data_IF_328636033103
#
_entry.id   IF_328636033103
#
_cell.length_a   1.000
_cell.length_b   1.000
_cell.length_c   1.000
_cell.angle_alpha   90.00
_cell.angle_beta   90.00
_cell.angle_gamma   90.00
#
_symmetry.space_group_name_H-M   'P 1'
#
loop_
_entity.id
_entity.type
_entity.pdbx_description
1 polymer ?
#
# COMPACT_ATOMS: atom_id res chain seq x y z
N UNK A 1 78.28 -110.92 86.56
CA UNK A 1 78.26 -111.01 84.81
C UNK A 1 79.28 -112.05 83.76
N UNK A 2 79.41 -113.09 84.43
CA UNK A 2 80.20 -114.25 83.88
C UNK A 2 79.33 -115.38 84.11
N UNK A 3 78.20 -115.39 83.87
CA UNK A 3 77.10 -116.78 83.86
C UNK A 3 76.64 -116.54 82.66
N UNK A 4 75.91 -114.94 82.45
CA UNK A 4 74.95 -115.17 80.99
C UNK A 4 75.79 -115.64 79.66
N UNK A 5 77.29 -115.00 79.90
CA UNK A 5 77.79 -115.03 78.28
C UNK A 5 78.36 -116.52 77.98
N UNK A 6 78.79 -117.15 78.99
CA UNK A 6 78.64 -118.51 79.20
C UNK A 6 77.47 -119.53 78.59
N UNK A 7 76.18 -119.31 79.17
CA UNK A 7 75.02 -119.77 78.65
C UNK A 7 75.18 -119.06 76.77
N UNK A 8 75.21 -118.07 76.34
CA UNK A 8 74.88 -117.91 75.36
C UNK A 8 75.75 -118.29 74.13
N UNK A 9 77.31 -118.85 74.44
CA UNK A 9 77.70 -119.76 73.79
C UNK A 9 77.49 -120.69 73.55
N UNK A 10 77.01 -121.53 74.57
CA UNK A 10 76.40 -123.11 74.85
C UNK A 10 75.23 -123.05 73.98
N UNK A 11 74.39 -122.17 73.83
CA UNK A 11 73.14 -121.86 72.99
C UNK A 11 73.39 -121.57 71.79
N UNK A 12 74.24 -121.07 71.15
CA UNK A 12 75.01 -120.74 70.03
C UNK A 12 75.24 -121.94 69.60
N UNK A 13 76.30 -122.80 70.35
CA UNK A 13 76.80 -123.83 69.82
C UNK A 13 75.71 -125.24 69.79
N UNK A 14 74.85 -125.04 70.13
CA UNK A 14 73.62 -125.63 70.49
C UNK A 14 72.80 -125.59 68.85
N UNK A 15 72.43 -124.55 68.75
CA UNK A 15 71.69 -124.39 67.44
C UNK A 15 72.80 -124.14 66.23
N UNK A 16 73.73 -124.13 66.17
CA UNK A 16 74.23 -124.50 65.04
C UNK A 16 74.74 -125.91 65.02
N UNK A 17 74.36 -126.88 66.06
CA UNK A 17 74.57 -128.27 65.72
C UNK A 17 73.21 -128.76 65.14
N UNK A 18 71.89 -128.40 65.68
CA UNK A 18 70.79 -128.71 65.33
C UNK A 18 70.52 -128.59 63.89
N UNK A 19 71.09 -127.08 63.47
CA UNK A 19 71.06 -126.69 61.84
C UNK A 19 72.48 -127.02 61.07
N UNK A 20 72.71 -128.27 62.02
CA UNK A 20 74.14 -129.04 61.03
C UNK A 20 74.36 -128.47 60.01
N UNK A 21 74.73 -129.19 58.47
CA UNK A 21 74.87 -128.67 57.51
C UNK A 21 74.27 -127.22 56.96
N UNK A 22 73.15 -126.44 56.92
CA UNK A 22 73.08 -125.01 57.07
C UNK A 22 73.86 -124.27 57.56
N UNK A 23 74.26 -124.48 58.83
CA UNK A 23 74.84 -123.86 59.58
C UNK A 23 76.50 -123.58 59.29
N UNK A 24 77.06 -124.18 58.39
CA UNK A 24 78.05 -123.92 57.29
C UNK A 24 78.50 -122.87 56.75
N UNK A 25 77.26 -122.18 55.69
CA UNK A 25 77.37 -121.13 55.43
C UNK A 25 77.77 -120.05 56.25
N UNK A 26 78.25 -118.88 56.07
CA UNK A 26 78.71 -117.81 56.69
C UNK A 26 77.25 -117.13 56.64
N UNK A 27 76.47 -116.94 55.87
CA UNK A 27 75.42 -115.89 55.99
C UNK A 27 74.18 -116.77 56.85
N UNK A 28 74.34 -118.38 57.33
CA UNK A 28 73.05 -118.92 57.72
C UNK A 28 73.93 -119.00 59.71
N UNK A 29 75.69 -118.63 59.64
CA UNK A 29 75.72 -118.59 61.03
C UNK A 29 75.24 -117.26 61.58
N UNK A 30 75.95 -116.06 60.44
CA UNK A 30 75.14 -114.37 60.52
C UNK A 30 73.70 -114.55 61.47
N UNK A 31 72.70 -115.68 60.71
CA UNK A 31 71.21 -115.66 61.05
C UNK A 31 71.08 -115.80 62.52
N UNK A 32 71.84 -116.98 62.32
CA UNK A 32 71.71 -117.88 64.07
C UNK A 32 72.17 -116.91 64.82
N UNK A 33 73.79 -116.39 65.00
CA UNK A 33 74.24 -115.61 66.16
C UNK A 33 73.21 -114.44 65.65
N UNK A 34 72.72 -113.67 64.78
CA UNK A 34 72.08 -112.68 65.61
C UNK A 34 70.63 -113.13 66.46
N UNK A 35 70.27 -113.93 65.69
CA UNK A 35 68.50 -114.51 66.44
C UNK A 35 69.11 -114.85 68.24
N UNK A 36 70.00 -115.70 68.41
CA UNK A 36 70.52 -116.03 69.51
C UNK A 36 70.54 -115.22 70.34
N UNK A 37 71.60 -114.29 69.88
CA UNK A 37 72.36 -112.74 70.41
C UNK A 37 71.06 -111.82 70.69
N UNK A 38 69.99 -111.74 69.82
CA UNK A 38 68.73 -111.22 70.54
C UNK A 38 67.77 -111.88 71.05
N UNK A 39 68.27 -112.94 71.11
CA UNK A 39 66.87 -114.22 72.27
C UNK A 39 67.72 -113.93 73.70
N UNK A 40 69.01 -114.03 73.98
CA UNK A 40 69.72 -113.82 75.11
C UNK A 40 69.82 -112.35 75.60
N UNK A 41 69.25 -111.18 74.86
CA UNK A 41 69.59 -109.83 75.29
C UNK A 41 67.64 -110.03 75.40
N UNK A 42 66.65 -110.64 75.08
CA UNK A 42 65.25 -110.49 75.77
C UNK A 42 65.16 -111.59 76.78
N UNK A 43 65.84 -112.67 76.88
CA UNK A 43 66.25 -113.61 77.92
C UNK A 43 66.72 -112.75 79.02
N UNK A 44 68.22 -111.70 78.46
CA UNK A 44 68.76 -110.97 80.34
C UNK A 44 67.48 -109.79 80.78
N UNK A 45 66.49 -109.24 79.73
CA UNK A 45 65.94 -108.17 79.70
C UNK A 45 64.32 -109.05 80.81
N UNK A 46 64.26 -110.31 80.72
CA UNK A 46 63.15 -111.39 81.49
C UNK A 46 63.37 -111.88 82.99
N UNK A 47 64.86 -111.46 83.67
CA UNK A 47 65.43 -112.06 84.78
C UNK A 47 65.43 -113.31 85.05
N UNK A 48 66.24 -113.70 84.13
CA UNK A 48 66.48 -115.49 84.12
C UNK A 48 65.33 -116.76 83.95
N UNK A 49 64.59 -116.52 83.26
CA UNK A 49 63.53 -117.48 83.37
C UNK A 49 63.13 -117.50 81.77
N UNK A 50 63.96 -118.97 81.08
CA UNK A 50 63.44 -118.86 79.74
C UNK A 50 62.52 -120.25 79.99
N UNK A 51 61.38 -120.31 79.55
CA UNK A 51 60.50 -121.06 78.82
C UNK A 51 60.49 -122.00 77.46
N UNK A 52 60.52 -123.32 77.58
CA UNK A 52 60.71 -124.48 76.51
C UNK A 52 59.85 -123.60 75.23
N UNK A 53 58.73 -123.54 75.21
CA UNK A 53 57.83 -122.67 74.40
C UNK A 53 58.77 -121.27 73.36
N UNK A 54 59.65 -120.53 74.16
CA UNK A 54 60.66 -119.84 73.64
C UNK A 54 61.45 -120.46 72.49
N UNK A 55 62.32 -121.02 72.80
CA UNK A 55 63.31 -121.88 72.37
C UNK A 55 62.56 -122.74 70.94
N UNK A 56 61.49 -123.34 71.18
CA UNK A 56 60.71 -123.88 69.47
C UNK A 56 60.45 -122.18 68.76
N UNK A 57 60.01 -121.72 69.30
CA UNK A 57 59.89 -120.42 68.68
C UNK A 57 61.28 -119.99 68.19
N UNK A 58 62.44 -119.67 68.88
CA UNK A 58 63.26 -119.36 68.31
C UNK A 58 64.08 -120.17 67.13
N UNK A 59 63.67 -121.43 67.45
CA UNK A 59 64.01 -122.52 65.98
C UNK A 59 62.98 -121.94 65.15
N UNK A 60 61.68 -122.01 64.94
CA UNK A 60 60.69 -121.78 64.15
C UNK A 60 61.23 -120.55 63.17
N UNK A 61 61.39 -119.17 63.69
CA UNK A 61 62.35 -118.01 63.34
C UNK A 61 63.34 -118.68 62.53
N UNK A 62 64.70 -119.27 62.93
CA UNK A 62 65.66 -119.38 62.31
C UNK A 62 65.59 -120.44 61.04
N UNK A 63 64.11 -121.41 61.40
CA UNK A 63 64.31 -122.26 60.40
C UNK A 63 63.18 -121.28 58.99
N UNK A 64 62.25 -120.35 59.54
CA UNK A 64 61.48 -119.41 58.61
C UNK A 64 62.60 -118.84 57.70
N UNK A 65 63.60 -118.28 58.46
CA UNK A 65 64.00 -116.76 57.75
C UNK A 65 65.88 -117.90 56.87
N UNK A 66 65.60 -119.68 57.02
CA UNK A 66 66.74 -120.42 56.10
C UNK A 66 65.89 -120.69 55.36
N UNK A 67 64.94 -121.18 55.33
CA UNK A 67 63.65 -121.29 54.27
C UNK A 67 63.06 -121.06 53.19
N UNK A 68 62.76 -119.91 53.80
CA UNK A 68 62.02 -118.71 52.87
C UNK A 68 60.52 -119.29 52.39
N UNK A 69 59.54 -120.07 53.04
CA UNK A 69 58.31 -120.67 52.42
C UNK A 69 58.09 -121.57 53.03
N UNK A 70 56.56 -121.55 53.69
CA UNK A 70 55.39 -122.52 54.07
C UNK A 70 54.93 -123.50 52.94
N UNK A 71 54.94 -124.28 53.29
CA UNK A 71 53.93 -125.47 52.21
C UNK A 71 52.47 -125.42 52.28
N UNK A 72 51.99 -125.04 52.35
CA UNK A 72 50.20 -124.81 52.42
C UNK A 72 49.56 -126.40 51.66
N UNK A 73 49.04 -126.91 53.13
CA UNK A 73 48.24 -128.45 53.11
C UNK A 73 47.03 -128.27 51.75
N UNK A 74 47.39 -129.17 50.75
CA UNK A 74 46.14 -129.45 49.71
C UNK A 74 44.50 -130.17 50.98
N UNK A 75 43.83 -129.14 50.27
CA UNK A 75 42.22 -129.63 50.79
C UNK A 75 41.44 -130.30 49.83
N UNK A 76 40.50 -130.96 49.74
CA UNK A 76 39.66 -131.69 49.05
C UNK A 76 38.73 -130.45 48.41
N UNK A 77 38.26 -129.11 48.35
CA UNK A 77 37.90 -127.97 48.11
C UNK A 77 38.60 -127.61 46.97
N UNK A 78 40.07 -127.58 47.07
CA UNK A 78 41.13 -126.89 45.69
C UNK A 78 40.49 -128.12 44.46
N UNK A 79 40.80 -129.08 44.78
CA UNK A 79 40.79 -130.19 43.62
C UNK A 79 39.20 -130.20 43.33
N UNK A 80 37.84 -129.84 43.71
CA UNK A 80 36.26 -129.39 43.30
C UNK A 80 36.54 -128.20 42.60
N UNK A 81 37.63 -126.94 42.77
CA UNK A 81 37.45 -126.10 42.23
C UNK A 81 38.39 -125.76 40.94
N UNK A 82 39.70 -126.82 41.48
CA UNK A 82 40.42 -127.52 39.56
C UNK A 82 39.23 -127.93 38.66
N UNK A 83 38.31 -128.79 39.54
CA UNK A 83 37.66 -129.47 38.93
C UNK A 83 36.43 -128.07 37.75
N UNK A 84 35.77 -127.39 38.74
CA UNK A 84 35.08 -126.65 38.12
C UNK A 84 35.89 -125.48 37.23
N UNK A 85 37.24 -125.27 37.19
CA UNK A 85 37.83 -124.47 36.28
C UNK A 85 38.36 -125.63 35.03
N UNK A 86 38.10 -126.71 34.99
CA UNK A 86 37.62 -127.74 33.72
C UNK A 86 36.67 -127.72 33.17
N UNK A 87 35.67 -127.25 33.85
CA UNK A 87 34.02 -127.29 33.52
C UNK A 87 33.96 -126.61 32.18
N UNK A 88 33.34 -126.64 30.82
CA UNK A 88 33.60 -126.12 29.85
C UNK A 88 32.32 -125.27 29.76
N UNK A 89 31.31 -125.65 30.56
CA UNK A 89 29.81 -124.39 30.86
C UNK A 89 30.51 -123.53 31.89
N UNK A 90 31.30 -123.66 32.72
CA UNK A 90 31.80 -122.40 33.17
C UNK A 90 32.15 -121.33 32.74
N UNK A 91 33.13 -121.79 31.85
CA UNK A 91 33.90 -120.56 30.71
C UNK A 91 32.97 -120.18 29.74
N UNK A 92 31.92 -120.90 29.35
CA UNK A 92 30.58 -120.19 28.70
C UNK A 92 30.20 -119.43 29.57
N UNK A 93 29.74 -119.52 30.25
CA UNK A 93 29.25 -118.64 31.69
C UNK A 93 29.85 -117.17 31.60
N UNK A 94 31.48 -117.38 32.01
CA UNK A 94 32.21 -116.34 32.01
C UNK A 94 32.33 -115.55 31.19
N UNK A 95 32.56 -116.27 29.73
CA UNK A 95 32.30 -115.24 28.45
C UNK A 95 30.94 -114.45 28.18
N UNK A 96 29.78 -115.29 28.80
CA UNK A 96 28.40 -114.42 28.55
C UNK A 96 28.29 -113.25 29.49
N UNK A 97 28.78 -113.14 30.56
CA UNK A 97 28.99 -112.25 31.47
C UNK A 97 30.07 -110.58 30.28
N UNK A 98 31.52 -111.60 30.32
CA UNK A 98 31.84 -110.48 29.67
C UNK A 98 31.64 -109.79 28.72
N UNK A 99 31.13 -110.78 27.49
CA UNK A 99 30.28 -110.13 26.72
C UNK A 99 29.21 -109.12 26.94
N UNK A 100 28.09 -108.86 28.00
CA UNK A 100 27.51 -108.64 28.74
C UNK A 100 27.79 -106.78 28.91
N UNK A 101 29.04 -107.20 30.11
CA UNK A 101 29.40 -105.87 30.56
C UNK A 101 30.38 -105.39 29.20
N UNK A 102 30.57 -105.92 28.06
CA UNK A 102 31.21 -105.00 26.63
C UNK A 102 29.81 -104.20 26.02
N UNK A 103 29.16 -104.66 26.03
CA UNK A 103 28.02 -104.49 25.90
C UNK A 103 27.10 -103.60 26.57
N UNK A 104 27.39 -103.55 27.59
CA UNK A 104 26.58 -102.43 28.56
C UNK A 104 27.79 -101.02 28.45
N UNK A 105 29.09 -101.04 28.62
CA UNK A 105 30.22 -100.35 28.31
C UNK A 105 29.63 -99.50 26.76
N UNK A 106 29.45 -100.14 26.12
CA UNK A 106 29.66 -99.63 24.47
C UNK A 106 27.89 -98.67 24.71
N UNK A 107 26.78 -99.42 24.86
CA UNK A 107 25.66 -98.49 25.12
C UNK A 107 26.33 -97.26 26.53
N UNK A 108 26.54 -97.66 27.06
CA UNK A 108 27.52 -95.84 27.81
C UNK A 108 27.70 -94.98 27.24
N UNK A 109 28.57 -95.37 26.37
CA UNK A 109 29.43 -94.70 25.66
C UNK A 109 28.87 -93.75 24.41
N UNK A 110 27.77 -94.52 23.69
CA UNK A 110 27.15 -94.60 23.18
C UNK A 110 25.91 -93.25 23.23
N UNK A 111 25.33 -93.79 24.59
CA UNK A 111 24.71 -92.41 25.33
C UNK A 111 25.30 -91.42 25.59
N UNK A 112 26.69 -91.22 26.15
CA UNK A 112 27.60 -89.89 26.04
C UNK A 112 27.48 -89.26 24.72
N UNK A 113 28.09 -90.20 23.81
CA UNK A 113 28.32 -89.39 22.55
C UNK A 113 26.73 -88.76 22.27
N UNK A 114 25.93 -89.41 22.30
CA UNK A 114 24.44 -88.78 22.16
C UNK A 114 24.26 -87.58 22.52
N UNK A 115 25.01 -87.62 23.84
CA UNK A 115 24.21 -86.72 24.83
C UNK A 115 25.14 -85.15 24.69
N UNK A 116 26.84 -85.81 24.34
CA UNK A 116 27.24 -84.97 23.69
C UNK A 116 27.35 -84.05 22.54
N UNK A 117 26.21 -84.73 21.51
CA UNK A 117 25.53 -84.44 20.03
C UNK A 117 24.76 -83.30 20.42
N UNK A 118 23.83 -83.94 21.50
CA UNK A 118 22.68 -83.56 21.81
C UNK A 118 22.65 -81.76 22.30
N UNK A 119 23.55 -81.91 23.35
CA UNK A 119 24.25 -80.46 24.16
C UNK A 119 25.16 -79.84 22.81
N UNK A 120 25.78 -80.00 21.45
CA UNK A 120 26.09 -79.41 20.77
C UNK A 120 24.64 -78.59 19.84
N UNK A 121 23.73 -78.98 19.38
CA UNK A 121 22.71 -78.68 18.92
C UNK A 121 21.76 -77.92 19.70
N UNK A 122 21.72 -77.98 21.45
CA UNK A 122 21.20 -77.11 22.17
C UNK A 122 21.76 -75.59 21.46
N UNK A 123 23.48 -75.43 21.45
CA UNK A 123 24.54 -74.56 22.12
C UNK A 123 24.47 -73.99 21.28
N UNK A 124 24.13 -74.89 19.83
CA UNK A 124 24.33 -74.06 18.63
C UNK A 124 22.90 -73.14 18.52
N UNK A 125 21.40 -73.30 18.77
CA UNK A 125 20.04 -72.83 18.94
C UNK A 125 20.13 -71.84 19.55
N UNK A 126 20.61 -72.07 20.83
CA UNK A 126 21.12 -71.04 21.26
C UNK A 126 21.42 -69.61 20.85
N UNK A 127 22.76 -69.89 20.39
CA UNK A 127 23.31 -69.40 19.63
C UNK A 127 22.95 -68.22 18.74
N UNK A 128 22.34 -68.82 17.65
CA UNK A 128 21.63 -68.54 16.68
C UNK A 128 20.13 -67.90 17.40
N UNK A 129 19.28 -67.78 18.55
CA UNK A 129 19.22 -67.28 19.09
C UNK A 129 19.12 -65.94 19.72
N UNK A 130 20.42 -66.13 20.33
CA UNK A 130 21.37 -64.77 20.76
C UNK A 130 21.19 -63.97 19.43
N UNK A 131 22.17 -64.38 18.34
CA UNK A 131 22.53 -63.18 17.11
C UNK A 131 21.12 -63.28 16.83
N UNK A 132 19.76 -63.39 16.57
CA UNK A 132 18.21 -63.21 15.87
C UNK A 132 18.21 -61.95 16.91
N UNK A 133 18.38 -62.07 17.72
CA UNK A 133 18.16 -61.39 19.16
C UNK A 133 19.04 -60.05 19.23
N UNK A 134 19.91 -60.42 18.82
CA UNK A 134 20.92 -59.40 18.83
C UNK A 134 20.64 -58.14 17.35
N UNK A 135 20.78 -58.71 16.52
CA UNK A 135 20.42 -58.51 15.23
C UNK A 135 18.93 -57.84 14.97
N UNK A 136 17.49 -57.95 15.99
CA UNK A 136 16.61 -57.97 16.01
C UNK A 136 16.37 -56.38 16.93
N UNK A 137 17.22 -56.19 18.25
CA UNK A 137 17.40 -55.23 19.12
C UNK A 137 18.57 -54.07 17.82
N UNK A 138 19.58 -54.19 17.09
CA UNK A 138 20.23 -53.43 16.07
C UNK A 138 18.79 -53.38 15.65
N UNK A 139 18.53 -53.76 14.95
CA UNK A 139 17.07 -53.69 13.94
C UNK A 139 16.18 -52.28 14.59
N UNK A 140 15.69 -52.68 15.74
CA UNK A 140 14.97 -51.49 16.44
C UNK A 140 15.27 -50.25 16.69
N UNK A 141 16.83 -50.65 16.86
CA UNK A 141 17.55 -49.35 17.22
C UNK A 141 17.82 -48.25 16.11
N UNK A 142 18.49 -48.70 14.71
CA UNK A 142 18.40 -48.17 13.74
C UNK A 142 16.76 -48.00 13.49
N UNK A 143 15.81 -48.37 13.51
CA UNK A 143 14.48 -48.02 13.29
C UNK A 143 14.21 -46.67 14.36
N UNK A 144 14.55 -46.59 15.59
CA UNK A 144 14.36 -45.48 16.62
C UNK A 144 15.20 -44.53 15.84
N UNK A 145 16.14 -44.69 15.67
CA UNK A 145 17.01 -43.77 14.99
C UNK A 145 16.29 -42.59 14.25
N UNK A 146 16.07 -43.76 12.77
CA UNK A 146 15.43 -42.75 11.77
C UNK A 146 14.54 -42.46 12.20
N UNK A 147 13.26 -42.81 13.12
CA UNK A 147 12.30 -42.16 13.12
C UNK A 147 12.17 -40.78 14.18
N UNK A 148 13.77 -40.47 14.69
CA UNK A 148 13.48 -39.30 15.49
C UNK A 148 14.32 -38.53 14.64
N UNK A 149 15.24 -38.98 13.76
CA UNK A 149 15.62 -38.18 12.12
C UNK A 149 14.28 -37.25 11.59
N UNK A 150 13.70 -38.05 11.16
CA UNK A 150 12.51 -38.01 10.53
C UNK A 150 11.55 -37.01 11.36
N UNK A 151 11.14 -37.01 12.67
CA UNK A 151 10.78 -36.10 13.44
C UNK A 151 11.54 -34.81 13.62
N UNK A 152 12.61 -34.66 13.73
CA UNK A 152 13.19 -33.70 13.51
C UNK A 152 13.40 -33.10 12.23
N UNK A 153 13.64 -33.78 11.42
CA UNK A 153 13.56 -32.82 9.74
C UNK A 153 11.98 -32.12 10.34
N UNK A 154 10.69 -32.57 10.12
CA UNK A 154 9.38 -32.48 10.19
C UNK A 154 9.11 -31.15 11.18
N UNK A 155 9.50 -31.67 12.48
CA UNK A 155 10.05 -30.34 13.48
C UNK A 155 10.13 -29.33 12.91
N UNK A 156 11.81 -28.47 12.22
CA UNK A 156 12.68 -28.09 11.32
C UNK A 156 11.67 -27.43 9.99
N UNK A 157 10.94 -28.24 9.29
CA UNK A 157 9.70 -27.66 8.74
C UNK A 157 9.10 -26.72 8.70
N UNK A 158 8.17 -27.40 10.04
CA UNK A 158 7.35 -26.62 10.80
C UNK A 158 7.62 -25.34 11.02
N UNK A 159 9.10 -25.79 11.70
CA UNK A 159 9.53 -24.36 12.33
C UNK A 159 9.70 -23.12 11.30
N UNK A 160 10.06 -23.43 9.91
CA UNK A 160 10.34 -22.94 8.83
C UNK A 160 9.32 -22.41 8.34
N UNK A 161 8.00 -22.98 8.28
CA UNK A 161 7.08 -22.37 7.87
C UNK A 161 5.87 -21.37 8.77
N UNK A 162 6.19 -21.77 9.77
CA UNK A 162 6.06 -20.91 10.99
C UNK A 162 7.03 -19.58 10.74
N UNK A 163 7.66 -19.70 10.79
CA UNK A 163 8.67 -18.58 10.23
C UNK A 163 8.56 -17.43 9.07
N UNK A 164 8.29 -18.44 8.14
CA UNK A 164 7.73 -17.95 6.46
C UNK A 164 6.49 -17.14 6.70
N UNK A 165 5.32 -17.56 7.72
CA UNK A 165 4.31 -17.23 7.70
C UNK A 165 4.09 -15.53 9.03
N UNK A 166 4.92 -15.60 9.57
CA UNK A 166 5.24 -14.72 10.63
C UNK A 166 6.27 -13.76 9.78
N UNK A 167 7.19 -13.70 8.88
CA UNK A 167 7.77 -13.15 8.26
C UNK A 167 6.76 -12.33 6.96
N UNK A 168 5.80 -13.42 6.19
CA UNK A 168 5.18 -12.56 5.34
C UNK A 168 3.95 -11.78 6.01
N UNK A 169 3.25 -11.79 7.42
CA UNK A 169 2.55 -10.97 8.35
C UNK A 169 3.20 -9.70 8.49
N UNK A 170 4.65 -9.79 9.08
CA UNK A 170 5.38 -8.53 9.15
C UNK A 170 4.99 -8.11 7.69
N UNK A 171 5.78 -8.09 6.93
CA UNK A 171 5.44 -7.72 5.70
C UNK A 171 4.18 -6.99 5.25
N UNK A 172 2.98 -7.79 5.38
CA UNK A 172 2.08 -7.87 5.27
C UNK A 172 1.22 -6.63 6.18
N UNK A 173 1.92 -6.49 7.63
CA UNK A 173 1.60 -5.45 8.48
C UNK A 173 2.10 -3.99 7.97
N UNK A 174 3.30 -4.63 7.80
CA UNK A 174 4.63 -3.30 6.78
C UNK A 174 4.03 -2.36 5.79
N UNK A 175 3.53 -2.69 4.73
CA UNK A 175 2.93 -2.86 3.54
C UNK A 175 1.34 -1.44 4.15
N UNK A 176 0.48 -2.52 5.08
CA UNK A 176 -0.59 -1.90 5.53
C UNK A 176 0.06 -0.17 6.16
N UNK A 177 0.66 -0.45 7.18
CA UNK A 177 1.32 0.74 7.59
C UNK A 177 1.72 1.94 6.37
N UNK A 178 2.70 1.35 5.66
CA UNK A 178 2.54 1.86 4.48
C UNK A 178 1.99 3.19 3.63
N UNK A 179 1.00 2.06 2.97
CA UNK A 179 -0.41 2.71 2.45
C UNK A 179 -1.28 3.68 3.13
N UNK A 180 -1.37 3.46 4.96
CA UNK A 180 -1.98 4.30 5.58
C UNK A 180 -1.31 5.85 6.07
N UNK A 181 0.39 5.73 6.53
CA UNK A 181 1.09 6.53 6.04
C UNK A 181 0.91 7.71 4.90
N UNK A 182 1.07 7.05 3.53
CA UNK A 182 0.87 7.15 2.05
C UNK A 182 -0.81 8.14 1.65
N UNK A 183 -1.59 7.68 2.51
CA UNK A 183 -3.17 8.28 2.62
C UNK A 183 -2.99 9.08 3.33
N UNK A 184 -2.36 9.38 4.30
CA UNK A 184 -1.95 10.31 5.54
C UNK A 184 -1.67 11.97 5.01
N UNK A 185 -0.46 11.31 4.04
CA UNK A 185 0.71 12.34 3.71
C UNK A 185 -0.11 13.00 2.11
N UNK A 186 -0.92 12.61 1.10
CA UNK A 186 -1.94 12.86 0.21
C UNK A 186 -2.93 13.64 0.83
N UNK A 187 -3.81 13.36 1.97
CA UNK A 187 -4.42 14.09 2.58
C UNK A 187 -4.11 15.29 3.15
N UNK A 188 -2.73 15.15 3.57
CA UNK A 188 -2.15 16.43 4.38
C UNK A 188 -1.55 17.38 3.13
N UNK A 189 -1.11 16.92 1.80
CA UNK A 189 -0.63 17.68 0.56
C UNK A 189 -1.77 18.04 0.17
N UNK A 190 -3.37 17.59 -0.22
CA UNK A 190 -4.40 17.89 -0.52
C UNK A 190 -4.94 19.16 0.36
N UNK A 191 -4.48 19.18 1.33
CA UNK A 191 -5.12 20.09 2.54
C UNK A 191 -4.36 21.00 2.38
N UNK A 192 -2.85 21.07 2.14
CA UNK A 192 -1.83 22.60 1.80
C UNK A 192 -1.99 23.05 0.50
N UNK A 193 -2.12 22.21 -0.52
CA UNK A 193 -2.73 22.54 -1.81
C UNK A 193 -4.00 23.39 -1.88
N UNK A 194 -4.82 22.73 -1.03
CA UNK A 194 -6.00 24.27 -0.83
C UNK A 194 -6.14 24.95 0.20
N UNK A 195 -5.29 25.37 1.56
CA UNK A 195 -5.02 26.03 1.86
C UNK A 195 -3.89 27.56 0.83
N UNK A 196 -3.24 26.74 0.32
CA UNK A 196 -2.45 27.82 -0.52
C UNK A 196 -3.46 28.48 -1.27
N UNK A 197 -4.37 27.41 -2.27
CA UNK A 197 -5.46 28.18 -3.29
C UNK A 197 -6.29 28.97 -2.44
N UNK A 198 -6.37 28.44 -0.96
CA UNK A 198 -7.40 29.59 -0.73
C UNK A 198 -6.56 31.36 -0.09
N UNK A 199 -5.48 30.88 0.31
CA UNK A 199 -4.45 32.05 0.41
C UNK A 199 -4.38 32.87 -1.14
N UNK A 200 -4.00 32.37 -2.01
CA UNK A 200 -4.16 32.99 -3.81
C UNK A 200 -5.87 33.56 -3.91
N UNK A 201 -6.87 33.18 -3.78
CA UNK A 201 -8.13 33.79 -3.50
C UNK A 201 -8.16 35.08 -2.98
N UNK A 202 -8.18 34.72 -1.53
CA UNK A 202 -8.16 35.71 -0.24
C UNK A 202 -6.92 37.10 -1.06
N UNK A 203 -5.88 36.89 -1.37
CA UNK A 203 -4.91 37.97 -1.80
C UNK A 203 -5.04 38.55 -2.70
N UNK A 204 -5.91 37.59 -3.71
CA UNK A 204 -6.71 38.83 -5.07
C UNK A 204 -7.77 39.39 -4.61
N UNK A 205 -8.51 38.76 -3.83
CA UNK A 205 -9.69 39.90 -3.63
C UNK A 205 -9.77 40.60 -2.49
N UNK A 206 -8.51 40.64 -1.52
CA UNK A 206 -7.86 42.00 -1.18
C UNK A 206 -7.10 42.82 -1.83
N UNK A 207 -6.48 42.71 -2.99
CA UNK A 207 -6.00 43.39 -3.79
C UNK A 207 -7.63 44.09 -4.92
N UNK A 208 -8.76 43.02 -5.52
CA UNK A 208 -10.05 44.14 -6.59
C UNK A 208 -10.46 44.98 -4.92
N UNK A 209 -10.69 44.23 -4.00
CA UNK A 209 -11.60 45.68 -2.94
C UNK A 209 -10.49 46.77 -2.54
N UNK A 210 -9.32 46.81 -2.74
CA UNK A 210 -9.01 47.71 -2.31
C UNK A 210 -8.48 48.60 -3.70
N UNK A 211 -8.35 48.06 -4.90
CA UNK A 211 -8.74 48.53 -6.04
C UNK A 211 -10.03 48.73 -6.05
N UNK A 212 -11.31 48.83 -6.13
CA UNK A 212 -12.80 49.10 -5.68
C UNK A 212 -12.91 50.39 -5.08
N UNK A 213 -12.40 50.15 -3.77
CA UNK A 213 -11.80 50.93 -2.74
C UNK A 213 -11.07 52.67 -3.61
N UNK A 214 -10.27 52.40 -3.73
CA UNK A 214 -9.49 53.53 -4.36
C UNK A 214 -10.16 54.22 -5.57
N UNK A 215 -11.21 53.57 -6.69
CA UNK A 215 -12.14 53.81 -7.50
C UNK A 215 -12.77 54.70 -6.86
N UNK A 216 -14.06 54.25 -6.16
CA UNK A 216 -14.76 55.06 -5.22
C UNK A 216 -14.10 56.37 -4.49
N UNK A 217 -13.16 55.87 -3.79
CA UNK A 217 -12.68 57.09 -3.67
C UNK A 217 -11.80 58.79 -4.39
N UNK A 218 -11.61 57.74 -5.72
CA UNK A 218 -11.66 59.05 -7.16
C UNK A 218 -12.67 59.46 -7.13
N UNK A 219 -13.93 58.60 -7.66
CA UNK A 219 -15.57 59.06 -8.30
C UNK A 219 -15.45 60.48 -6.99
N UNK A 220 -15.40 59.87 -5.51
CA UNK A 220 -15.94 60.93 -4.92
C UNK A 220 -15.22 62.25 -4.41
N UNK A 221 -13.52 62.18 -5.29
CA UNK A 221 -13.04 63.10 -5.07
C UNK A 221 -13.77 64.51 -6.67
N UNK A 222 -13.74 63.25 -7.45
CA UNK A 222 -14.15 64.14 -8.56
C UNK A 222 -16.09 64.67 -8.53
N UNK A 223 -16.77 63.69 -7.89
CA UNK A 223 -18.00 64.58 -7.42
C UNK A 223 -18.19 65.56 -6.75
N UNK A 224 -17.08 66.10 -5.55
CA UNK A 224 -16.57 66.82 -4.79
C UNK A 224 -16.16 68.11 -5.35
N UNK A 225 -15.24 68.02 -6.18
CA UNK A 225 -14.90 68.86 -7.45
C UNK A 225 -15.54 69.32 -8.20
N UNK A 226 -16.67 68.68 -8.53
CA UNK A 226 -17.83 69.27 -9.66
C UNK A 226 -18.73 69.63 -9.16
N UNK A 227 -19.08 69.71 -7.56
CA UNK A 227 -20.03 70.47 -6.64
C UNK A 227 -19.48 71.60 -6.54
N UNK A 228 -17.87 71.78 -5.70
CA UNK A 228 -17.32 73.00 -5.55
C UNK A 228 -17.38 74.06 -7.25
N UNK A 229 -17.22 73.31 -8.31
CA UNK A 229 -17.33 74.35 -9.86
C UNK A 229 -18.56 74.75 -10.15
N UNK A 230 -19.42 73.31 -9.61
CA UNK A 230 -20.98 74.34 -9.27
C UNK A 230 -21.40 75.16 -8.29
N UNK A 231 -20.71 75.23 -7.59
CA UNK A 231 -20.85 76.13 -6.71
C UNK A 231 -20.05 77.36 -6.87
N UNK A 232 -19.27 77.93 -7.49
CA UNK A 232 -17.95 78.69 -7.65
C UNK A 232 -19.01 79.45 -9.31
N UNK A 233 -19.68 78.28 -10.09
CA UNK A 233 -20.15 78.50 -11.05
C UNK A 233 -21.72 79.62 -10.17
N UNK A 234 -22.41 79.05 -9.81
CA UNK A 234 -23.57 79.49 -9.27
C UNK A 234 -23.10 81.15 -8.88
N UNK A 235 -22.42 80.84 -7.58
CA UNK A 235 -21.33 82.19 -7.28
C UNK A 235 -21.54 83.69 -8.35
N UNK A 236 -20.55 82.93 -9.50
CA UNK A 236 -20.47 83.89 -10.63
C UNK A 236 -21.50 84.51 -11.62
N UNK A 237 -22.93 83.68 -11.47
CA UNK A 237 -23.61 83.38 -12.17
C UNK A 237 -24.60 84.54 -11.34
N UNK A 238 -24.46 84.65 -10.18
CA UNK A 238 -25.02 85.56 -9.11
C UNK A 238 -24.47 87.03 -9.13
N UNK A 239 -23.24 87.12 -9.07
CA UNK A 239 -22.63 88.13 -9.48
C UNK A 239 -23.04 88.73 -10.62
N UNK A 240 -22.93 88.32 -12.29
CA UNK A 240 -23.37 88.61 -12.86
C UNK A 240 -24.76 89.01 -13.60
N UNK A 241 -25.89 88.01 -12.74
CA UNK A 241 -27.27 88.84 -12.40
C UNK A 241 -27.12 89.90 -11.79
N UNK A 242 -26.25 90.52 -10.63
CA UNK A 242 -26.60 91.68 -9.74
C UNK A 242 -25.93 93.05 -10.84
N UNK A 243 -24.85 92.13 -11.52
CA UNK A 243 -23.83 93.70 -12.59
C UNK A 243 -24.98 94.17 -13.86
N UNK A 244 -25.84 92.91 -13.88
CA UNK A 244 -26.78 93.22 -15.10
C UNK A 244 -28.11 93.88 -14.20
N UNK A 245 -28.50 93.49 -13.15
CA UNK A 245 -29.49 94.29 -12.45
C UNK A 245 -28.81 95.67 -11.94
N UNK A 246 -27.57 96.35 -11.90
CA UNK A 246 -26.89 97.48 -11.73
C UNK A 246 -27.33 98.26 -13.38
N UNK A 247 -26.75 97.68 -14.15
CA UNK A 247 -26.64 98.32 -15.33
C UNK A 247 -27.66 98.87 -15.79
N UNK A 248 -28.85 97.79 -15.63
CA UNK A 248 -30.50 98.12 -16.14
C UNK A 248 -31.25 99.22 -15.13
N UNK A 249 -30.67 99.32 -14.05
CA UNK A 249 -30.74 100.37 -13.16
C UNK A 249 -30.38 101.69 -13.53
N UNK A 250 -28.73 101.96 -14.04
CA UNK A 250 -28.36 102.74 -14.88
C UNK A 250 -28.98 102.95 -16.06
N UNK A 251 -29.06 102.39 -16.74
CA UNK A 251 -29.44 102.45 -18.46
C UNK A 251 -31.06 103.05 -17.61
N UNK A 252 -31.65 102.90 -17.00
CA UNK A 252 -33.40 103.30 -16.40
C UNK A 252 -33.14 104.51 -15.93
N UNK A 253 -32.46 105.29 -15.01
CA UNK A 253 -31.61 106.17 -14.64
C UNK A 253 -31.55 107.39 -15.75
N UNK A 254 -30.62 106.60 -17.23
CA UNK A 254 -30.58 107.77 -17.99
C UNK A 254 -31.98 108.04 -18.65
N UNK A 255 -32.03 106.78 -18.75
CA UNK A 255 -33.85 107.41 -19.72
C UNK A 255 -34.67 108.41 -19.45
N UNK A 256 -34.71 108.07 -17.90
CA UNK A 256 -35.34 108.63 -17.02
C UNK A 256 -34.89 110.28 -17.16
N UNK A 257 -34.05 110.68 -17.14
CA UNK A 257 -33.31 111.71 -17.45
C UNK A 257 -33.17 112.49 -19.10
N UNK A 258 -33.38 111.32 -19.84
CA UNK A 258 -33.43 112.25 -20.91
C UNK A 258 -34.47 112.47 -21.49
N UNK A 259 -35.75 111.56 -20.48
CA UNK A 259 -37.21 111.75 -20.73
C UNK A 259 -37.66 113.16 -19.87
N UNK A 260 -37.05 113.67 -18.53
CA UNK A 260 -37.63 114.71 -18.22
C UNK A 260 -36.42 115.98 -19.30
N UNK A 261 -35.65 115.30 -20.02
CA UNK A 261 -35.05 116.87 -20.63
C UNK A 261 -35.84 116.97 -21.73
N UNK A 262 -37.25 115.91 -22.55
CA UNK A 262 -37.51 116.10 -23.17
C UNK A 262 -39.11 116.70 -22.41
N UNK A 263 -39.15 116.56 -21.63
CA UNK A 263 -40.51 116.98 -21.05
C UNK A 263 -40.02 118.64 -20.68
N UNK A 264 -38.84 119.05 -20.61
CA UNK A 264 -38.52 119.96 -19.92
C UNK A 264 -38.51 120.76 -21.60
N UNK A 265 -38.27 120.32 -22.64
CA UNK A 265 -38.35 121.17 -23.40
C UNK A 265 -39.47 121.30 -24.83
N UNK A 266 -40.53 120.10 -23.95
CA UNK A 266 -42.03 120.55 -24.78
C UNK A 266 -42.60 121.51 -23.48
N UNK A 267 -42.39 122.01 -22.45
CA UNK A 267 -42.65 122.70 -21.88
C UNK A 267 -42.32 124.22 -22.09
N UNK A 268 -40.93 124.24 -22.52
CA UNK A 268 -40.53 125.12 -22.51
C UNK A 268 -41.04 125.88 -24.21
N UNK A 269 -41.02 125.03 -24.82
CA UNK A 269 -42.02 125.19 -26.30
C UNK A 269 -43.24 125.64 -26.04
N UNK A 270 -44.07 125.09 -25.56
CA UNK A 270 -45.72 125.32 -25.03
C UNK A 270 -45.52 126.80 -24.03
N UNK A 271 -44.49 127.35 -23.43
CA UNK A 271 -44.26 128.87 -22.97
C UNK A 271 -43.81 129.22 -23.68
N UNK A 272 -43.20 128.73 -24.37
CA UNK A 272 -42.67 130.00 -25.70
C UNK A 272 -44.16 130.31 -26.31
N UNK A 273 -44.94 129.53 -26.89
CA UNK A 273 -46.10 128.81 -27.88
C UNK A 273 -46.96 130.14 -26.88
N UNK A 274 -47.19 129.80 -26.01
CA UNK A 274 -48.25 130.87 -25.23
C UNK A 274 -48.20 132.12 -24.98
N UNK A 275 -46.83 132.71 -24.40
CA UNK A 275 -46.08 134.36 -24.80
C UNK A 275 -46.27 134.35 -26.17
N UNK A 276 -45.81 133.87 -27.48
CA UNK A 276 -46.25 134.06 -28.51
C UNK A 276 -48.04 134.37 -28.84
N UNK A 277 -48.69 133.68 -28.00
CA UNK A 277 -50.47 133.78 -28.67
C UNK A 277 -50.31 135.14 -28.08
N UNK A 278 -50.01 135.29 -26.26
CA UNK A 278 -50.34 136.35 -25.72
C UNK A 278 -50.08 137.55 -26.50
N UNK A 279 -48.75 137.76 -27.06
CA UNK A 279 -48.09 138.66 -27.47
C UNK A 279 -49.02 139.27 -28.93
N UNK A 280 -49.42 138.09 -29.45
CA UNK A 280 -50.35 138.35 -30.87
C UNK A 280 -51.65 138.55 -30.32
N UNK A 281 -52.26 138.79 -29.25
CA UNK A 281 -53.27 138.36 -28.58
C UNK A 281 -53.56 139.92 -28.20
N UNK A 282 -52.44 140.39 -27.31
CA UNK A 282 -52.25 142.05 -27.00
C UNK A 282 -51.74 142.53 -28.05
N UNK A 283 -51.43 142.52 -28.96
CA UNK A 283 -50.84 143.13 -30.40
C UNK A 283 -52.48 143.36 -30.87
N UNK A 284 -53.19 142.21 -31.00
CA UNK A 284 -54.81 142.34 -31.97
C UNK A 284 -56.01 143.50 -31.16
N UNK A 285 -55.24 143.34 -29.53
CA UNK A 285 -56.07 143.81 -29.14
C UNK A 285 -56.01 145.68 -29.08
N UNK A 286 -54.28 145.91 -29.33
CA UNK A 286 -54.20 147.48 -29.62
C UNK A 286 -54.99 147.69 -30.64
N UNK A 287 -54.58 146.88 -31.48
CA UNK A 287 -55.20 147.41 -33.09
C UNK A 287 -56.48 147.54 -32.71
N UNK A 288 -57.10 146.54 -32.20
CA UNK A 288 -58.57 146.35 -32.47
C UNK A 288 -59.12 147.57 -31.47
N UNK A 289 -58.63 148.26 -30.52
CA UNK A 289 -58.89 148.93 -30.18
C UNK A 289 -58.41 150.51 -30.71
N UNK A 290 -57.35 150.66 -31.67
CA UNK A 290 -57.44 151.73 -32.71
C UNK A 290 -58.60 151.63 -33.70
N UNK A 291 -59.53 150.51 -34.28
CA UNK A 291 -60.50 150.02 -35.32
C UNK A 291 -61.69 151.23 -34.88
N UNK A 292 -62.58 151.39 -35.51
CA UNK A 292 -63.92 151.93 -35.37
C UNK A 292 -64.90 150.04 -35.04
N UNK A 293 -65.74 150.80 -34.27
CA UNK A 293 -66.57 149.22 -33.99
C UNK A 293 -66.87 148.36 -34.87
N UNK A 294 -67.63 148.73 -36.30
CA UNK A 294 -68.00 148.16 -36.95
C UNK A 294 -66.63 146.77 -37.74
N UNK A 295 -65.63 147.26 -37.56
CA UNK A 295 -64.59 146.49 -38.63
C UNK A 295 -63.51 145.61 -37.69
N UNK A 296 -63.84 145.10 -36.16
CA UNK A 296 -63.67 144.46 -35.04
C UNK A 296 -64.09 143.29 -35.11
N UNK A 297 -65.42 143.06 -35.81
CA UNK A 297 -65.85 141.63 -35.87
C UNK A 297 -65.27 141.01 -37.24
N UNK A 298 -64.83 139.60 -37.61
CA UNK A 298 -64.75 139.33 -38.62
C UNK A 298 -66.28 138.27 -39.09
N UNK A 299 -66.60 138.09 -39.81
CA UNK A 299 -67.85 137.75 -40.65
C UNK A 299 -67.55 136.51 -39.89
N UNK A 300 -68.97 135.31 -39.49
CA UNK A 300 -68.62 134.41 -39.04
C UNK A 300 -68.37 133.29 -40.25
N UNK A 301 -68.92 133.66 -41.20
CA UNK A 301 -68.82 132.68 -42.71
C UNK A 301 -67.89 132.69 -43.17
N UNK A 302 -66.80 133.38 -42.99
CA UNK A 302 -65.30 133.30 -43.44
C UNK A 302 -64.65 132.43 -42.49
N UNK A 303 -64.73 132.55 -40.87
CA UNK A 303 -64.25 131.45 -39.88
C UNK A 303 -64.60 130.27 -40.36
N UNK A 304 -66.21 130.13 -40.49
CA UNK A 304 -66.59 128.32 -40.76
C UNK A 304 -65.95 128.28 -42.04
N UNK A 305 -65.45 129.39 -42.96
CA UNK A 305 -65.12 128.55 -44.49
C UNK A 305 -63.64 127.89 -44.41
N UNK A 306 -63.08 129.20 -43.30
CA UNK A 306 -61.57 128.16 -43.32
C UNK A 306 -61.06 126.99 -42.35
N UNK A 307 -62.45 127.07 -40.97
CA UNK A 307 -62.75 125.99 -40.13
C UNK A 307 -62.43 124.56 -41.13
N UNK A 308 -63.52 124.13 -42.46
CA UNK A 308 -63.85 123.49 -42.91
C UNK A 308 -62.79 123.23 -43.85
N UNK A 309 -62.34 123.71 -44.55
CA UNK A 309 -60.85 123.58 -44.97
C UNK A 309 -59.81 123.31 -44.19
N UNK A 310 -59.60 123.46 -42.69
CA UNK A 310 -58.68 123.01 -42.33
C UNK A 310 -59.18 121.19 -41.60
N UNK A 311 -60.24 121.29 -41.60
CA UNK A 311 -60.86 119.94 -41.33
C UNK A 311 -60.53 118.82 -41.99
N UNK A 312 -60.67 119.15 -43.76
CA UNK A 312 -60.76 118.56 -44.46
C UNK A 312 -59.02 118.64 -45.37
N UNK A 313 -58.67 119.31 -44.81
CA UNK A 313 -56.80 118.96 -44.46
C UNK A 313 -56.23 118.19 -43.78
N UNK A 314 -56.63 117.75 -42.50
CA UNK A 314 -56.45 116.76 -41.09
C UNK A 314 -57.25 115.50 -41.63
N UNK A 315 -58.57 115.71 -42.41
CA UNK A 315 -58.91 114.27 -42.81
C UNK A 315 -58.17 113.84 -43.92
N UNK A 316 -57.52 114.41 -44.37
CA UNK A 316 -56.72 113.53 -45.54
C UNK A 316 -55.25 113.34 -45.33
N UNK A 317 -54.88 113.85 -44.31
CA UNK A 317 -53.56 113.62 -43.94
C UNK A 317 -53.80 112.21 -42.69
N UNK A 318 -55.04 112.36 -42.00
CA UNK A 318 -55.30 111.04 -40.82
C UNK A 318 -55.48 109.70 -42.22
N UNK A 319 -56.00 109.83 -43.23
CA UNK A 319 -56.26 109.03 -44.05
C UNK A 319 -55.03 108.49 -44.82
N UNK A 320 -53.70 109.13 -45.20
CA UNK A 320 -52.82 108.90 -45.60
C UNK A 320 -51.73 107.95 -44.15
N UNK A 321 -51.93 108.34 -43.21
CA UNK A 321 -51.70 107.75 -42.15
C UNK A 321 -52.12 106.68 -41.88
N UNK A 322 -53.55 106.28 -41.87
CA UNK A 322 -54.03 105.16 -41.46
C UNK A 322 -53.71 103.94 -43.04
N UNK A 323 -53.47 104.57 -44.06
CA UNK A 323 -53.26 103.83 -45.22
C UNK A 323 -51.77 102.82 -44.99
N UNK A 324 -50.39 104.07 -44.91
CA UNK A 324 -49.32 103.77 -44.00
C UNK A 324 -49.48 102.38 -42.96
N UNK A 325 -50.26 102.50 -42.05
CA UNK A 325 -50.33 101.67 -41.11
C UNK A 325 -50.79 100.50 -41.62
N UNK A 326 -51.84 100.40 -42.57
CA UNK A 326 -52.58 99.07 -42.94
C UNK A 326 -51.37 98.26 -44.04
N UNK A 327 -50.76 99.10 -44.66
CA UNK A 327 -49.44 98.57 -45.27
C UNK A 327 -48.64 97.88 -44.52
N UNK A 328 -48.27 98.44 -43.06
CA UNK A 328 -46.99 98.07 -42.64
C UNK A 328 -47.79 96.89 -41.76
N UNK A 329 -48.72 96.48 -41.51
CA UNK A 329 -49.40 95.26 -41.13
C UNK A 329 -49.71 93.75 -41.94
N UNK A 330 -49.89 94.41 -43.28
CA UNK A 330 -50.01 93.50 -44.09
C UNK A 330 -48.36 92.86 -44.37
N UNK A 331 -47.13 94.11 -44.26
CA UNK A 331 -45.85 93.14 -44.20
C UNK A 331 -45.37 92.45 -42.86
N UNK A 332 -45.87 93.17 -41.88
CA UNK A 332 -45.84 92.28 -40.63
C UNK A 332 -46.37 90.64 -40.66
N UNK A 333 -47.95 90.79 -40.92
CA UNK A 333 -48.56 89.17 -41.07
C UNK A 333 -48.19 88.49 -42.14
N UNK A 334 -47.55 89.21 -43.83
CA UNK A 334 -46.81 88.16 -44.58
C UNK A 334 -45.30 87.76 -44.26
N UNK A 335 -44.39 88.57 -43.48
CA UNK A 335 -43.48 88.06 -42.55
C UNK A 335 -43.48 86.91 -41.79
N UNK A 336 -44.60 86.81 -40.98
CA UNK A 336 -44.76 86.27 -39.69
C UNK A 336 -45.48 84.71 -40.29
N UNK A 337 -46.10 84.89 -41.40
CA UNK A 337 -46.92 83.44 -42.15
C UNK A 337 -45.20 83.00 -43.08
N UNK A 338 -44.02 83.42 -43.38
CA UNK A 338 -43.29 83.12 -44.04
C UNK A 338 -42.32 82.23 -43.03
N UNK A 339 -42.09 83.08 -41.44
CA UNK A 339 -41.41 82.19 -41.09
C UNK A 339 -42.05 80.74 -40.13
N UNK A 340 -43.30 80.86 -40.40
CA UNK A 340 -44.36 79.75 -39.70
C UNK A 340 -44.17 78.58 -40.92
N UNK A 341 -44.32 78.99 -41.94
CA UNK A 341 -43.68 78.07 -43.25
C UNK A 341 -42.09 77.51 -43.18
N UNK A 342 -41.68 78.01 -43.19
CA UNK A 342 -39.94 77.92 -42.41
C UNK A 342 -39.91 76.82 -41.92
N UNK A 343 -40.50 77.39 -40.26
CA UNK A 343 -40.20 76.18 -39.35
C UNK A 343 -41.10 75.27 -39.68
N UNK A 344 -42.16 75.13 -40.18
CA UNK A 344 -42.98 73.44 -40.80
C UNK A 344 -41.80 72.90 -41.67
N UNK A 345 -41.52 73.52 -42.40
CA UNK A 345 -40.57 72.65 -43.36
C UNK A 345 -38.93 72.04 -42.44
N UNK A 346 -38.30 73.28 -41.66
CA UNK A 346 -37.48 72.62 -41.02
C UNK A 346 -37.62 71.21 -40.09
N UNK A 347 -38.98 71.26 -39.49
CA UNK A 347 -39.25 70.32 -38.90
C UNK A 347 -39.78 68.92 -39.34
N UNK A 348 -40.39 69.30 -40.85
CA UNK A 348 -40.32 67.98 -41.86
C UNK A 348 -39.05 67.72 -42.29
N UNK A 349 -37.96 68.39 -42.82
CA UNK A 349 -36.59 67.44 -42.84
C UNK A 349 -36.18 67.08 -41.79
N UNK A 350 -36.46 67.20 -40.65
CA UNK A 350 -35.78 66.97 -39.12
C UNK A 350 -36.64 65.52 -39.23
N UNK A 351 -37.69 65.40 -38.95
CA UNK A 351 -38.58 64.30 -39.09
C UNK A 351 -37.94 63.35 -40.46
N UNK A 352 -37.83 63.60 -41.09
CA UNK A 352 -36.97 62.71 -41.87
C UNK A 352 -36.12 61.92 -42.03
N UNK A 353 -34.91 63.05 -41.53
CA UNK A 353 -33.73 62.97 -41.12
C UNK A 353 -33.43 61.58 -39.80
N UNK A 354 -34.82 61.60 -38.89
CA UNK A 354 -34.87 60.65 -38.04
C UNK A 354 -35.24 59.85 -38.72
N UNK A 355 -36.40 59.28 -39.30
CA UNK A 355 -36.99 58.34 -39.86
C UNK A 355 -35.52 57.47 -40.87
N UNK A 356 -34.82 58.39 -41.19
CA UNK A 356 -33.52 57.85 -42.49
C UNK A 356 -32.82 56.97 -40.88
N UNK A 357 -32.59 57.84 -39.60
CA UNK A 357 -31.40 57.47 -38.88
C UNK A 357 -31.95 56.39 -38.41
N UNK A 358 -33.57 55.95 -38.06
CA UNK A 358 -34.35 55.27 -37.55
C UNK A 358 -34.05 53.49 -38.27
N UNK A 359 -34.42 53.88 -39.55
CA UNK A 359 -34.33 52.84 -40.55
C UNK A 359 -32.66 52.32 -40.57
N UNK A 360 -31.98 52.65 -40.80
CA UNK A 360 -30.42 52.77 -40.59
C UNK A 360 -30.22 51.80 -39.49
N UNK A 361 -30.62 52.19 -38.02
CA UNK A 361 -30.69 51.55 -36.35
C UNK A 361 -31.50 50.09 -36.98
N UNK A 362 -32.44 50.17 -37.27
CA UNK A 362 -33.19 48.68 -37.85
C UNK A 362 -32.58 48.48 -38.35
N UNK A 363 -32.24 48.28 -39.71
CA UNK A 363 -30.96 46.88 -40.39
C UNK A 363 -29.96 47.07 -39.92
N UNK A 364 -28.94 47.77 -39.08
CA UNK A 364 -28.66 47.55 -38.24
C UNK A 364 -28.37 46.34 -36.93
N UNK A 365 -29.81 46.27 -36.54
CA UNK A 365 -30.22 45.59 -35.82
C UNK A 365 -30.50 43.94 -36.29
N UNK A 366 -31.14 43.91 -37.54
CA UNK A 366 -31.82 42.97 -37.96
C UNK A 366 -29.99 42.14 -38.98
N UNK A 367 -29.68 42.47 -39.21
CA UNK A 367 -28.19 42.56 -40.02
C UNK A 367 -27.56 41.51 -38.65
N UNK A 368 -26.93 42.02 -37.49
CA UNK A 368 -26.38 41.42 -36.22
C UNK A 368 -27.38 40.77 -36.17
N UNK A 369 -28.65 40.51 -36.04
CA UNK A 369 -29.42 39.38 -35.51
C UNK A 369 -29.21 37.72 -36.34
N UNK A 370 -29.16 38.10 -37.85
CA UNK A 370 -29.05 37.30 -39.08
C UNK A 370 -27.38 36.69 -38.88
N UNK A 371 -26.41 37.73 -38.29
CA UNK A 371 -24.95 37.28 -37.81
C UNK A 371 -24.92 36.51 -36.83
N UNK A 372 -25.83 36.72 -35.76
CA UNK A 372 -26.11 35.73 -34.71
C UNK A 372 -26.37 34.01 -35.21
N UNK A 373 -27.43 34.13 -35.65
CA UNK A 373 -28.37 33.25 -36.50
C UNK A 373 -27.58 32.58 -37.19
N UNK A 374 -26.47 32.93 -38.00
CA UNK A 374 -25.77 31.99 -39.06
C UNK A 374 -24.57 32.03 -38.02
N UNK A 375 -23.76 32.12 -36.82
CA UNK A 375 -22.78 31.79 -35.98
C UNK A 375 -23.81 30.63 -34.84
N UNK A 376 -24.67 30.51 -34.44
CA UNK A 376 -25.39 29.40 -34.61
C UNK A 376 -25.65 28.76 -35.10
N UNK A 377 -25.57 28.43 -36.48
CA UNK A 377 -26.22 27.44 -37.51
C UNK A 377 -25.06 27.05 -37.45
N UNK A 378 -23.29 27.70 -37.77
CA UNK A 378 -21.88 27.25 -37.74
C UNK A 378 -21.65 26.50 -37.10
N UNK A 379 -21.77 27.16 -35.04
CA UNK A 379 -21.84 26.44 -34.02
C UNK A 379 -22.65 24.69 -34.22
N UNK A 380 -23.95 24.82 -34.76
CA UNK A 380 -24.45 23.29 -34.73
C UNK A 380 -23.80 22.15 -36.01
N UNK A 381 -24.01 22.96 -37.08
CA UNK A 381 -23.21 22.28 -38.19
C UNK A 381 -21.45 21.73 -38.16
N UNK A 382 -20.73 22.51 -36.78
CA UNK A 382 -20.03 21.84 -36.44
C UNK A 382 -19.66 20.45 -35.46
N UNK A 383 -20.67 20.95 -34.37
CA UNK A 383 -21.07 19.75 -33.37
C UNK A 383 -21.21 18.49 -34.41
N UNK A 384 -22.33 18.90 -35.35
CA UNK A 384 -23.14 18.11 -36.09
C UNK A 384 -21.63 16.99 -37.06
N UNK A 385 -20.70 17.82 -37.36
CA UNK A 385 -19.56 16.99 -38.19
C UNK A 385 -18.87 16.64 -37.29
N UNK A 386 -18.59 16.51 -35.99
CA UNK A 386 -17.49 15.90 -35.01
C UNK A 386 -18.54 15.12 -34.30
N UNK A 387 -19.72 14.98 -34.40
CA UNK A 387 -20.28 13.94 -33.85
C UNK A 387 -20.32 12.68 -34.78
N UNK A 388 -20.67 13.14 -36.31
CA UNK A 388 -20.51 12.43 -37.54
C UNK A 388 -18.93 11.51 -37.03
N UNK A 389 -17.96 12.37 -37.29
CA UNK A 389 -16.81 12.01 -37.03
C UNK A 389 -16.16 10.81 -35.90
N UNK A 390 -16.68 11.21 -34.97
CA UNK A 390 -16.50 10.66 -33.53
C UNK A 390 -17.22 9.08 -33.91
N UNK A 391 -18.84 8.93 -34.62
CA UNK A 391 -19.47 7.59 -34.63
C UNK A 391 -18.43 7.27 -35.95
N UNK A 392 -18.28 7.59 -36.65
CA UNK A 392 -17.11 6.95 -37.94
C UNK A 392 -16.10 6.26 -37.47
N UNK A 393 -15.28 6.78 -36.48
CA UNK A 393 -14.10 6.48 -35.52
C UNK A 393 -14.66 4.99 -34.68
N UNK A 394 -16.09 5.16 -34.20
CA UNK A 394 -16.32 3.88 -33.37
C UNK A 394 -16.60 2.73 -34.46
N UNK A 395 -17.39 3.12 -35.50
CA UNK A 395 -17.63 2.41 -36.34
C UNK A 395 -16.57 1.45 -37.20
N UNK A 396 -15.22 2.01 -37.11
CA UNK A 396 -13.86 1.82 -37.87
C UNK A 396 -13.12 0.72 -36.20
N UNK A 397 -13.08 1.12 -35.31
CA UNK A 397 -12.99 0.64 -33.83
C UNK A 397 -14.15 -0.34 -34.13
N UNK A 398 -15.00 -0.44 -34.05
CA UNK A 398 -16.10 -1.75 -34.02
C UNK A 398 -15.54 -2.93 -35.05
N UNK A 399 -15.31 -2.34 -36.43
CA UNK A 399 -14.85 -3.56 -37.96
C UNK A 399 -13.66 -3.69 -37.23
N UNK A 400 -12.64 -3.24 -36.74
CA UNK A 400 -10.85 -3.55 -36.15
C UNK A 400 -11.07 -4.75 -35.26
N UNK A 401 -12.38 -4.43 -34.59
CA UNK A 401 -12.81 -5.67 -33.24
C UNK A 401 -13.31 -6.99 -33.91
N UNK A 402 -14.48 -6.15 -34.80
CA UNK A 402 -14.63 -7.98 -35.33
C UNK A 402 -13.79 -8.71 -36.33
N UNK A 403 -12.80 -7.87 -36.58
CA UNK A 403 -11.87 -8.43 -38.11
C UNK A 403 -10.47 -7.80 -37.50
N UNK A 404 -10.13 -8.51 -36.21
CA UNK A 404 -8.54 -8.42 -35.70
C UNK A 404 -7.86 -9.22 -36.52
N UNK A 405 -7.20 -9.05 -37.55
CA UNK A 405 -6.28 -9.87 -38.24
C UNK A 405 -5.18 -10.19 -37.02
N UNK A 406 -4.89 -11.54 -37.02
CA UNK A 406 -3.90 -12.52 -36.21
C UNK A 406 -2.52 -11.50 -36.13
N UNK A 407 -1.99 -11.40 -35.04
CA UNK A 407 -1.23 -10.13 -35.07
C UNK A 407 0.19 -10.77 -36.08
N UNK A 408 1.41 -9.96 -36.23
CA UNK A 408 2.63 -10.76 -36.86
C UNK A 408 3.33 -11.51 -36.25
N UNK A 409 3.39 -11.67 -34.91
CA UNK A 409 3.69 -12.58 -34.24
C UNK A 409 3.16 -13.66 -34.09
N UNK A 410 1.54 -13.66 -34.40
CA UNK A 410 0.78 -15.06 -33.94
C UNK A 410 0.87 -15.88 -35.57
N UNK A 411 0.74 -14.78 -36.61
CA UNK A 411 1.28 -15.28 -38.23
C UNK A 411 2.45 -16.09 -38.39
N UNK A 412 3.52 -15.63 -37.62
CA UNK A 412 4.95 -16.04 -37.52
C UNK A 412 4.80 -17.35 -36.92
N UNK A 413 4.07 -17.67 -35.54
CA UNK A 413 3.99 -19.00 -35.04
C UNK A 413 2.90 -19.69 -35.73
N UNK A 414 1.77 -19.52 -37.05
CA UNK A 414 1.03 -20.12 -37.26
C UNK A 414 1.50 -20.57 -38.97
N UNK A 415 2.30 -20.04 -39.41
CA UNK A 415 2.68 -19.98 -40.62
C UNK A 415 2.79 -21.08 -41.26
N UNK A 416 3.66 -22.66 -40.83
CA UNK A 416 2.94 -23.45 -40.88
C UNK A 416 1.71 -24.36 -41.15
N UNK A 417 0.99 -23.89 -40.37
CA UNK A 417 -0.15 -24.02 -40.31
C UNK A 417 -1.76 -23.39 -41.30
N UNK A 418 -1.28 -21.72 -41.24
CA UNK A 418 -1.78 -21.84 -42.16
C UNK A 418 -1.13 -21.70 -43.72
N UNK A 419 -0.04 -22.31 -44.09
CA UNK A 419 0.28 -22.41 -45.48
C UNK A 419 -0.08 -24.26 -45.54
N UNK A 420 -0.34 -25.13 -44.37
CA UNK A 420 -1.09 -26.33 -44.44
C UNK A 420 -2.90 -26.32 -44.87
N UNK A 421 -3.72 -25.00 -44.08
CA UNK A 421 -4.67 -24.57 -44.44
C UNK A 421 -4.83 -23.91 -45.65
N UNK A 422 -4.20 -23.44 -46.86
CA UNK A 422 -3.98 -22.20 -47.68
C UNK A 422 -3.79 -23.99 -48.45
N UNK A 423 -2.76 -24.89 -48.61
CA UNK A 423 -2.81 -26.09 -49.16
C UNK A 423 -3.80 -26.90 -49.61
N UNK A 424 -4.92 -26.63 -48.35
CA UNK A 424 -6.12 -27.87 -48.31
C UNK A 424 -7.21 -26.77 -48.79
N UNK A 425 -7.46 -25.55 -48.64
CA UNK A 425 -8.47 -25.13 -49.05
C UNK A 425 -7.92 -24.82 -50.91
N UNK A 426 -6.95 -25.25 -51.37
CA UNK A 426 -6.90 -25.43 -52.96
C UNK A 426 -6.59 -27.15 -53.59
N UNK A 427 -6.38 -27.83 -52.64
CA UNK A 427 -6.47 -28.67 -53.05
C UNK A 427 -7.16 -30.22 -52.71
N UNK A 428 -8.13 -29.63 -51.83
CA UNK A 428 -9.18 -30.08 -50.85
C UNK A 428 -8.65 -31.78 -50.02
N UNK A 429 -7.28 -31.71 -50.10
CA UNK A 429 -6.53 -33.05 -49.25
C UNK A 429 -5.46 -32.23 -47.87
N UNK A 430 -5.47 -32.52 -47.20
CA UNK A 430 -5.11 -32.26 -45.94
C UNK A 430 -3.28 -32.87 -45.55
N UNK A 431 -2.42 -32.64 -45.61
CA UNK A 431 -1.25 -32.74 -45.73
C UNK A 431 -0.57 -32.47 -44.08
N UNK A 432 -0.83 -34.15 -43.50
CA UNK A 432 -0.19 -34.08 -41.85
C UNK A 432 1.17 -33.69 -42.83
N UNK A 433 2.61 -33.28 -41.48
CA UNK A 433 3.87 -33.47 -41.83
C UNK A 433 4.24 -34.79 -40.61
N UNK A 434 4.31 -35.33 -40.95
CA UNK A 434 5.31 -36.98 -40.70
C UNK A 434 4.48 -38.33 -40.94
N UNK A 435 3.28 -38.26 -41.64
CA UNK A 435 2.80 -39.33 -42.55
C UNK A 435 3.02 -38.89 -44.43
N UNK A 436 4.58 -39.40 -44.18
CA UNK A 436 5.37 -40.42 -45.65
C UNK A 436 5.86 -41.39 -45.49
#
# INVERSE_FOLDING_TARGET
>A
GSTVAALAVQLLAHMQRLFGAAASDAKAKAIIKTEVAGFMKRAAAAAGQLKEEELVDLENRIRSKLTGGTPKRMNRATEKRMQMEADEWGKMYQFDVAVGHARDAADAAARRAAQQRQRGVLDGQMRELADAKAARQAADAAFAAAQRERLAEAERVEAAKQAALTASSKKLAGDQLGQLREKAERRENARRKKEAAEREVAERVAWETKQELEREVAHFKECKQQLNDFLRGNEAAASAKADAKARTAAENVEYQRQWVAQLDKLEAHRRSALEKVLAKQSKQAECAQRLPEYKRWIDPAIIERNFRQKEAELDAEEARRAADKRRRDCATQAAQLAQMSEKVERRLVERMEDKKCGAAIAADVEAWRQGELQHARAAADSRAAFRNHIDEQLKDKAHQRRCAPMTDVELRINREKMEMVKAFHQTGKLVLPGLL
#
